data_IF_091337024006
#
_entry.id   IF_091337024006
#
_cell.length_a   1.000
_cell.length_b   1.000
_cell.length_c   1.000
_cell.angle_alpha   90.00
_cell.angle_beta   90.00
_cell.angle_gamma   90.00
#
_symmetry.space_group_name_H-M   'P 1'
#
loop_
_entity.id
_entity.type
_entity.pdbx_description
1 polymer ?
#
# COMPACT_ATOMS: atom_id res chain seq x y z
N UNK A 1 9.60 -7.30 5.26
CA UNK A 1 9.63 -7.51 3.64
C UNK A 1 8.41 -6.34 3.00
N UNK A 2 9.01 -5.68 2.38
CA UNK A 2 8.14 -5.09 1.51
C UNK A 2 8.26 -4.97 0.59
N UNK A 3 7.14 -4.15 -0.56
CA UNK A 3 7.60 -4.10 -1.71
C UNK A 3 8.18 -2.47 -2.38
N UNK A 4 9.68 -2.88 -3.04
CA UNK A 4 10.04 -1.64 -3.33
C UNK A 4 9.96 -1.38 -4.45
N UNK A 5 10.19 0.18 -5.16
CA UNK A 5 9.82 0.60 -6.19
C UNK A 5 11.13 1.23 -6.69
N UNK A 6 11.74 0.77 -8.00
CA UNK A 6 12.87 1.51 -8.19
C UNK A 6 12.54 2.47 -9.03
N UNK A 7 12.58 3.84 -8.77
CA UNK A 7 12.59 4.84 -9.77
C UNK A 7 12.89 5.32 -11.29
N UNK A 8 13.93 4.61 -11.06
CA UNK A 8 14.89 4.32 -12.85
C UNK A 8 14.37 3.29 -13.70
N UNK A 9 13.62 2.44 -13.11
CA UNK A 9 12.48 1.56 -13.66
C UNK A 9 11.23 2.02 -14.09
N UNK A 10 10.03 2.95 -12.95
CA UNK A 10 9.30 3.09 -12.91
C UNK A 10 8.24 3.76 -14.33
N UNK A 11 7.49 3.82 -15.18
CA UNK A 11 7.32 4.27 -16.15
C UNK A 11 5.81 5.31 -16.01
N UNK A 12 5.71 4.99 -14.52
CA UNK A 12 4.16 5.66 -14.09
C UNK A 12 3.12 4.65 -14.79
N UNK A 13 2.62 3.81 -15.32
CA UNK A 13 1.94 3.18 -15.84
C UNK A 13 0.46 2.53 -15.18
N UNK A 14 1.08 2.97 -14.01
CA UNK A 14 -0.23 2.53 -13.03
C UNK A 14 -0.79 0.91 -12.71
N UNK A 15 -0.11 0.04 -13.81
CA UNK A 15 -0.72 -1.20 -13.38
C UNK A 15 -0.39 -1.99 -12.11
N UNK A 16 0.45 -1.42 -11.65
CA UNK A 16 0.78 -2.24 -9.99
C UNK A 16 -0.44 -1.64 -9.20
N UNK A 17 -0.75 -0.18 -9.27
CA UNK A 17 -1.80 0.26 -8.83
C UNK A 17 -3.12 -0.63 -8.64
N UNK A 18 -3.99 -0.86 -10.24
CA UNK A 18 -4.69 -1.64 -10.45
C UNK A 18 -4.83 -2.98 -10.19
N UNK A 19 -3.57 -3.55 -10.60
CA UNK A 19 -3.51 -4.92 -9.74
C UNK A 19 -3.84 -5.09 -8.64
N UNK A 20 -3.07 -3.82 -7.64
CA UNK A 20 -3.70 -3.97 -6.25
C UNK A 20 -5.08 -3.97 -5.56
N UNK A 21 -5.47 -2.68 -6.68
CA UNK A 21 -6.93 -2.69 -6.24
C UNK A 21 -7.67 -4.17 -6.61
N UNK A 22 -7.49 -4.54 -7.81
CA UNK A 22 -8.00 -5.78 -7.96
C UNK A 22 -8.10 -6.91 -7.40
N UNK A 23 -6.91 -6.96 -6.87
CA UNK A 23 -6.35 -8.40 -5.44
C UNK A 23 -7.28 -8.02 -4.30
N UNK A 24 -7.71 -6.65 -4.24
CA UNK A 24 -8.15 -5.76 -2.94
C UNK A 24 -10.28 -6.38 -3.06
N UNK A 25 -10.19 -6.04 -4.00
CA UNK A 25 -11.87 -6.27 -3.96
C UNK A 25 -11.98 -7.12 -5.27
N UNK A 26 -12.95 -7.94 -4.76
CA UNK A 26 -13.55 -9.13 -6.06
C UNK A 26 -14.08 -8.33 -7.56
N UNK A 27 -14.92 -7.22 -7.13
CA UNK A 27 -15.72 -6.26 -8.09
C UNK A 27 -15.29 -4.81 -7.36
N UNK A 28 -14.55 -3.98 -8.17
CA UNK A 28 -13.70 -2.84 -7.93
C UNK A 28 -14.78 -2.14 -8.30
N UNK A 29 -15.03 -0.94 -7.63
CA UNK A 29 -16.70 0.15 -8.06
C UNK A 29 -15.38 1.44 -8.25
N UNK A 30 -16.33 2.41 -8.64
CA UNK A 30 -15.83 4.09 -9.07
C UNK A 30 -16.17 4.50 -7.70
N UNK A 31 -14.45 4.97 -7.09
CA UNK A 31 -14.47 5.48 -5.95
C UNK A 31 -13.61 4.86 -4.29
N UNK A 32 -13.39 3.11 -4.96
CA UNK A 32 -12.67 2.41 -4.07
C UNK A 32 -11.35 3.09 -4.15
N UNK A 33 -10.27 2.97 -3.48
CA UNK A 33 -8.87 3.41 -3.25
C UNK A 33 -8.10 2.24 -3.15
N UNK A 34 -6.92 2.15 -3.98
CA UNK A 34 -5.80 0.85 -3.66
C UNK A 34 -4.68 1.50 -2.81
N UNK A 35 -4.70 -0.13 -2.16
CA UNK A 35 -3.65 0.30 -0.92
C UNK A 35 -2.48 0.69 -1.48
N UNK A 36 -1.84 0.71 -2.79
CA UNK A 36 -0.51 1.32 -3.46
C UNK A 36 -1.06 2.26 -3.87
N UNK A 37 0.16 3.59 -3.44
CA UNK A 37 -0.17 4.71 -4.36
C UNK A 37 0.53 5.29 -5.51
N UNK A 38 0.49 6.15 -6.03
CA UNK A 38 1.63 6.41 -6.91
C UNK A 38 2.15 8.04 -6.84
N UNK A 39 2.91 8.91 -7.28
CA UNK A 39 3.88 9.69 -7.29
C UNK A 39 4.57 10.19 -8.23
N UNK A 40 4.86 11.16 -8.56
CA UNK A 40 5.22 11.90 -9.38
C UNK A 40 5.86 12.88 -9.28
N UNK A 41 7.34 12.39 -9.46
CA UNK A 41 8.56 14.36 -9.01
C UNK A 41 9.12 14.29 -9.78
N UNK A 42 9.24 15.74 -9.88
CA UNK A 42 9.95 16.82 -11.18
C UNK A 42 11.50 17.18 -10.58
N UNK A 43 12.23 16.54 -11.25
CA UNK A 43 13.47 17.01 -10.95
C UNK A 43 14.02 19.00 -11.76
N UNK A 44 14.77 19.27 -10.72
CA UNK A 44 15.29 20.80 -11.32
C UNK A 44 15.32 20.82 -12.75
N UNK A 45 16.10 19.76 -13.52
CA UNK A 45 16.17 19.41 -14.81
C UNK A 45 15.01 19.40 -15.45
N UNK A 46 13.77 19.72 -15.21
CA UNK A 46 12.45 19.50 -15.95
C UNK A 46 12.13 17.79 -16.02
N UNK A 47 12.74 17.20 -15.32
CA UNK A 47 12.65 15.21 -16.25
C UNK A 47 11.60 15.09 -14.50
N UNK A 48 10.92 14.32 -15.27
CA UNK A 48 9.94 13.70 -14.60
C UNK A 48 10.17 12.28 -14.29
N UNK A 49 10.08 12.01 -13.21
CA UNK A 49 10.29 10.68 -12.41
C UNK A 49 8.78 10.11 -11.47
N UNK A 50 8.70 9.00 -11.69
CA UNK A 50 7.55 8.24 -11.44
C UNK A 50 7.66 6.80 -10.46
N UNK A 51 6.77 6.93 -9.35
CA UNK A 51 7.11 5.52 -8.83
C UNK A 51 6.10 5.50 -7.90
N UNK A 52 5.66 4.18 -6.97
CA UNK A 52 4.46 3.64 -6.67
C UNK A 52 5.15 3.50 -5.15
N UNK A 53 4.29 3.56 -4.64
CA UNK A 53 4.83 3.09 -2.57
C UNK A 53 3.68 2.70 -2.37
N UNK A 54 3.73 1.62 -0.81
CA UNK A 54 2.95 1.15 -0.05
C UNK A 54 3.53 0.78 1.04
N UNK A 55 2.38 0.08 2.19
CA UNK A 55 3.23 -0.15 3.35
C UNK A 55 4.77 -0.89 3.17
N UNK A 56 5.26 -0.27 4.28
CA UNK A 56 6.53 -0.65 4.47
C UNK A 56 6.83 -1.83 5.28
N UNK A 57 5.32 -2.00 6.03
CA UNK A 57 5.34 -3.12 7.20
C UNK A 57 6.76 -2.91 7.96
N UNK A 58 6.41 -1.71 8.56
CA UNK A 58 7.92 -1.38 9.57
C UNK A 58 7.76 -2.38 10.45
N UNK A 59 9.13 -2.71 11.23
CA UNK A 59 9.87 -3.47 11.99
C UNK A 59 9.12 -3.27 13.44
N UNK A 60 8.95 -1.54 13.70
CA UNK A 60 8.42 -0.91 14.83
C UNK A 60 7.33 0.04 14.42
N UNK A 61 6.36 -0.93 14.30
CA UNK A 61 5.15 -0.44 13.33
C UNK A 61 4.40 0.54 14.24
N UNK A 62 4.52 2.04 14.11
CA UNK A 62 3.98 2.81 15.09
C UNK A 62 2.50 2.55 15.24
N UNK A 63 1.86 2.22 13.41
CA UNK A 63 0.49 1.95 13.25
C UNK A 63 -0.30 1.05 14.45
N UNK A 64 -0.04 0.25 14.96
CA UNK A 64 -0.09 -1.18 15.77
C UNK A 64 -0.80 -0.22 16.96
N UNK A 65 0.53 0.09 17.39
CA UNK A 65 0.47 1.20 18.95
C UNK A 65 -0.78 2.06 18.52
N UNK A 66 -1.27 2.57 17.69
CA UNK A 66 -2.20 3.59 18.20
C UNK A 66 -3.35 3.22 17.58
N UNK A 67 -4.10 2.35 17.19
CA UNK A 67 -5.25 1.82 16.52
C UNK A 67 -5.97 1.35 18.10
N UNK A 68 -7.01 2.43 18.24
CA UNK A 68 -7.88 1.91 19.49
C UNK A 68 -8.41 0.53 19.40
N UNK A 69 -8.85 0.03 18.20
CA UNK A 69 -9.73 -1.19 18.39
C UNK A 69 -8.81 -2.32 17.55
N UNK A 70 -7.06 -2.49 17.86
CA UNK A 70 -6.49 -3.50 17.60
C UNK A 70 -6.30 -3.98 16.57
N UNK A 71 -7.13 -3.08 14.92
CA UNK A 71 -7.30 -3.47 14.14
C UNK A 71 -5.87 -3.93 13.23
N UNK A 72 -5.04 -3.32 13.53
CA UNK A 72 -3.90 -3.61 13.16
C UNK A 72 -2.94 -4.88 14.01
N UNK A 73 -2.03 -5.55 12.98
CA UNK A 73 -1.41 -6.23 13.53
C UNK A 73 -0.42 -7.45 12.29
N UNK A 74 0.36 -8.32 13.02
CA UNK A 74 1.11 -8.82 12.19
C UNK A 74 0.98 -10.05 11.79
N UNK A 75 0.76 -10.39 10.61
CA UNK A 75 0.73 -12.07 10.05
C UNK A 75 1.54 -13.04 10.10
N UNK A 76 1.24 -14.14 10.51
CA UNK A 76 2.65 -15.24 10.39
C UNK A 76 3.86 -15.07 9.77
N UNK A 77 3.82 -13.92 8.46
CA UNK A 77 4.77 -13.87 7.67
C UNK A 77 5.44 -12.73 7.67
N UNK A 78 5.08 -11.54 8.73
CA UNK A 78 5.40 -10.82 9.65
C UNK A 78 5.08 -9.54 9.08
N UNK A 79 4.29 -9.60 8.28
CA UNK A 79 3.61 -8.56 6.92
C UNK A 79 2.59 -7.63 8.22
N UNK A 80 2.62 -6.01 8.24
CA UNK A 80 1.62 -5.68 9.16
C UNK A 80 -0.10 -5.30 8.42
N UNK A 81 -0.52 -5.75 9.05
CA UNK A 81 -2.12 -6.33 7.94
C UNK A 81 -2.88 -5.43 9.16
N UNK A 82 -4.12 -4.64 8.56
CA UNK A 82 -5.55 -4.12 8.98
C UNK A 82 -6.61 -4.87 8.51
N UNK A 83 -6.94 -5.05 9.91
CA UNK A 83 -8.24 -6.05 9.79
C UNK A 83 -9.54 -5.33 9.49
N UNK A 84 -9.99 -4.79 8.60
CA UNK A 84 -11.50 -4.64 8.09
C UNK A 84 -12.71 -4.33 8.90
N UNK A 85 -12.96 -5.74 9.91
CA UNK A 85 -13.93 -5.82 10.58
C UNK A 85 -13.51 -5.13 11.76
N UNK A 86 -12.82 -4.67 12.34
CA UNK A 86 -12.19 -4.54 13.32
C UNK A 86 -12.05 -2.55 13.45
N UNK A 87 -11.35 -1.85 12.43
CA UNK A 87 -11.31 -0.63 11.76
C UNK A 87 -12.91 -0.08 11.71
N UNK A 88 -12.75 1.30 12.30
CA UNK A 88 -13.78 1.92 12.80
C UNK A 88 -13.58 3.46 12.27
N UNK A 89 -12.28 3.78 11.04
CA UNK A 89 -12.31 4.66 10.42
C UNK A 89 -12.02 5.73 11.30
N UNK A 90 -11.31 5.82 12.79
CA UNK A 90 -10.79 7.18 12.62
C UNK A 90 -9.91 7.50 12.22
N UNK A 91 -9.00 7.31 11.70
CA UNK A 91 -7.64 7.66 11.47
C UNK A 91 -6.56 7.98 11.67
N UNK A 92 -6.42 7.29 12.97
CA UNK A 92 -5.26 6.96 13.77
C UNK A 92 -3.83 6.56 13.44
N UNK A 93 -4.39 6.21 12.49
CA UNK A 93 -3.17 4.84 11.89
C UNK A 93 -2.29 5.75 10.70
N UNK A 94 -2.92 6.41 9.72
CA UNK A 94 -2.83 7.25 8.71
C UNK A 94 -2.00 8.50 9.45
N UNK A 95 -2.35 8.93 10.77
CA UNK A 95 -1.49 9.89 11.59
C UNK A 95 -0.41 9.52 12.06
N UNK A 96 -0.36 8.18 12.53
CA UNK A 96 1.06 7.49 13.06
C UNK A 96 2.19 7.32 11.71
N UNK A 97 1.64 6.96 10.43
CA UNK A 97 2.26 6.71 9.65
C UNK A 97 3.46 7.98 9.19
N UNK A 98 4.66 7.55 9.25
CA UNK A 98 5.68 8.93 8.64
C UNK A 98 5.33 9.22 7.05
N UNK A 99 4.76 8.09 6.50
CA UNK A 99 4.85 8.67 4.75
C UNK A 99 3.20 8.36 4.67
N UNK A 100 2.34 8.50 6.00
CA UNK A 100 0.52 8.47 5.69
C UNK A 100 0.40 7.22 4.66
N UNK A 101 0.99 6.05 4.47
CA UNK A 101 0.23 5.38 4.01
C UNK A 101 -1.32 5.04 3.68
N UNK A 102 -1.60 4.59 5.12
CA UNK A 102 -3.29 3.95 5.12
C UNK A 102 -4.23 5.33 4.85
N UNK A 103 -5.74 4.59 3.62
CA UNK A 103 -6.25 5.31 3.26
C UNK A 103 -7.31 5.00 3.14
N UNK A 104 -8.23 5.51 3.21
CA UNK A 104 -9.69 5.63 3.50
C UNK A 104 -10.48 5.08 2.50
N UNK A 105 -11.07 4.09 2.29
CA UNK A 105 -11.65 2.66 1.47
C UNK A 105 -13.30 3.07 1.77
N UNK A 106 -13.58 1.93 1.16
CA UNK A 106 -15.14 1.67 1.00
C UNK A 106 -15.73 1.43 2.08
N UNK A 107 -16.84 1.79 2.60
CA UNK A 107 -17.23 1.73 4.06
C UNK A 107 -16.92 2.54 5.34
N UNK A 108 -15.96 3.33 4.83
CA UNK A 108 -15.24 4.29 6.02
C UNK A 108 -13.88 3.83 6.66
N UNK A 109 -14.06 2.35 6.61
CA UNK A 109 -12.73 1.71 7.09
C UNK A 109 -11.30 1.90 6.65
N UNK A 110 -9.87 1.74 7.08
CA UNK A 110 -9.04 2.07 6.06
C UNK A 110 -8.31 1.00 5.67
N UNK A 111 -7.41 1.18 4.34
CA UNK A 111 -7.35 -0.02 3.87
C UNK A 111 -5.47 0.50 3.53
N UNK A 112 -4.57 -0.79 3.33
CA UNK A 112 -3.56 -0.71 3.22
C UNK A 112 -2.80 -2.22 2.51
N UNK A 113 -1.67 -1.98 2.35
CA UNK A 113 -0.86 -3.46 1.71
C UNK A 113 -1.04 -4.16 2.73
N UNK A 114 -1.54 -5.63 2.37
CA UNK A 114 -1.33 -6.74 3.43
C UNK A 114 0.00 -7.61 3.36
N UNK A 115 0.55 -7.27 2.36
CA UNK A 115 1.73 -8.29 1.05
C UNK A 115 1.01 -9.30 0.51
N UNK A 116 -0.32 -9.22 0.40
CA UNK A 116 -0.70 -10.37 -0.93
C UNK A 116 -0.85 -11.58 0.36
N UNK A 117 -1.03 -11.56 1.76
CA UNK A 117 -1.05 -12.64 2.82
C UNK A 117 0.23 -13.88 2.61
N UNK A 118 1.46 -13.38 1.60
CA UNK A 118 2.61 -14.45 1.63
C UNK A 118 2.65 -15.32 0.55
N UNK A 119 1.27 -15.08 -0.50
CA UNK A 119 1.64 -15.17 -1.77
C UNK A 119 2.44 -14.31 -3.17
N UNK A 120 2.21 -14.21 -4.25
CA UNK A 120 3.42 -13.27 -5.05
C UNK A 120 2.47 -12.12 -5.39
N UNK A 121 3.17 -11.02 -4.98
CA UNK A 121 2.31 -9.43 -4.42
C UNK A 121 1.95 -9.57 -6.09
N UNK A 122 0.87 -9.24 -5.74
CA UNK A 122 -0.17 -8.91 -7.80
C UNK A 122 0.69 -7.21 -8.63
N UNK A 123 0.71 -6.69 -7.69
CA UNK A 123 1.93 -5.65 -8.09
C UNK A 123 3.21 -5.81 -8.67
N UNK A 124 3.81 -7.09 -8.12
CA UNK A 124 5.33 -7.30 -8.51
C UNK A 124 4.89 -7.94 -9.88
N UNK A 125 3.91 -8.76 -9.75
CA UNK A 125 3.70 -9.74 -10.48
C UNK A 125 3.02 -9.25 -12.16
N UNK A 126 2.56 -7.54 -12.28
CA UNK A 126 1.83 -6.98 -13.08
C UNK A 126 3.14 -6.33 -13.62
N UNK A 127 4.03 -5.46 -12.96
CA UNK A 127 4.92 -4.82 -13.34
C UNK A 127 6.25 -4.89 -14.67
N UNK A 128 5.48 -4.65 -16.23
CA UNK A 128 5.92 -4.51 -17.00
C UNK A 128 7.91 -4.00 -17.44
N UNK A 129 7.84 -3.41 -16.40
CA UNK A 129 9.82 -2.44 -16.00
C UNK A 129 10.36 -3.33 -14.38
N UNK A 130 9.93 -4.63 -14.03
CA UNK A 130 10.40 -5.01 -13.33
C UNK A 130 10.80 -3.77 -12.18
N UNK A 131 10.14 -2.62 -12.45
CA UNK A 131 10.41 -1.77 -11.62
C UNK A 131 10.07 -1.99 -9.47
N UNK A 132 9.63 -3.22 -9.61
CA UNK A 132 8.61 -3.31 -7.93
C UNK A 132 9.53 -5.21 -7.63
N UNK A 133 9.78 -5.25 -6.41
CA UNK A 133 10.59 -6.14 -5.98
C UNK A 133 9.64 -6.35 -4.43
N UNK A 134 10.15 -7.64 -4.07
CA UNK A 134 9.57 -7.57 -2.74
C UNK A 134 11.26 -7.89 -2.02
N UNK A 135 11.72 -6.98 -0.90
CA UNK A 135 12.34 -7.18 0.05
C UNK A 135 12.32 -7.35 1.84
#
# INVERSE_FOLDING_TARGET
MRIVCDESKCIGCLACVVACLDRRYESAMPGDVSPRLHERKVRPAGTELYLTDSCRHCKNAPCIGVCPMEAIGRDEHGFVVLDEDKCIGCGACKGACPWHIPRKGRGGVYVKCNGCGGEEPACVAVCPMDALSLK
#
